data_IF_391029065928
#
_entry.id   IF_391029065928
#
_cell.length_a   1.000
_cell.length_b   1.000
_cell.length_c   1.000
_cell.angle_alpha   90.00
_cell.angle_beta   90.00
_cell.angle_gamma   90.00
#
_symmetry.space_group_name_H-M   'P 1'
#
loop_
_entity.id
_entity.type
_entity.pdbx_description
1 polymer ?
#
# COMPACT_ATOMS: atom_id res chain seq x y z
N UNK A 1 -14.09 -26.68 14.64
CA UNK A 1 -13.13 -27.05 14.73
C UNK A 1 -12.62 -25.20 15.14
N UNK A 2 -12.12 -24.51 16.00
CA UNK A 2 -11.83 -23.56 15.97
C UNK A 2 -9.76 -23.53 16.28
N UNK A 3 -9.19 -22.72 15.53
CA UNK A 3 -7.92 -22.04 15.33
C UNK A 3 -8.02 -21.05 15.48
N UNK A 4 -7.86 -20.41 16.44
CA UNK A 4 -7.23 -19.15 16.83
C UNK A 4 -5.91 -19.43 18.24
N UNK A 5 -5.35 -18.71 17.93
CA UNK A 5 -4.15 -18.66 19.02
C UNK A 5 -2.63 -19.65 18.34
N UNK A 6 -1.80 -18.94 17.92
CA UNK A 6 -0.44 -19.18 18.42
C UNK A 6 0.39 -18.11 17.71
N UNK A 7 0.49 -17.39 18.83
CA UNK A 7 0.96 -15.63 19.32
C UNK A 7 2.64 -16.01 19.13
N UNK A 8 3.16 -16.65 18.05
CA UNK A 8 4.68 -16.26 17.48
C UNK A 8 4.47 -15.04 16.46
N UNK A 9 5.21 -13.85 16.95
CA UNK A 9 4.93 -12.58 16.14
C UNK A 9 5.27 -13.20 14.69
N UNK A 10 4.05 -13.13 14.28
CA UNK A 10 4.52 -13.94 12.17
C UNK A 10 5.08 -12.60 12.19
N UNK A 11 6.34 -12.86 11.09
CA UNK A 11 7.08 -12.54 10.19
C UNK A 11 6.17 -11.10 9.49
N UNK A 12 6.73 -10.01 10.00
CA UNK A 12 5.86 -8.82 9.45
C UNK A 12 5.10 -9.16 8.07
N UNK A 13 3.84 -9.74 7.58
CA UNK A 13 3.27 -10.00 6.59
C UNK A 13 3.89 -8.89 5.63
N UNK A 14 4.51 -9.10 4.33
CA UNK A 14 5.29 -8.18 3.62
C UNK A 14 4.08 -7.10 3.21
N UNK A 15 3.00 -7.10 3.01
CA UNK A 15 1.87 -6.49 3.00
C UNK A 15 1.75 -5.49 4.12
N UNK A 16 2.06 -5.59 5.15
CA UNK A 16 1.86 -4.94 6.25
C UNK A 16 2.91 -4.04 6.56
N UNK A 17 4.05 -4.25 6.06
CA UNK A 17 5.49 -3.67 6.04
C UNK A 17 5.06 -2.27 5.05
N UNK A 18 4.72 -2.62 3.36
CA UNK A 18 4.18 -1.96 2.57
C UNK A 18 2.94 -0.53 2.81
N UNK A 19 1.71 -1.47 3.42
CA UNK A 19 1.07 -0.40 4.23
C UNK A 19 1.43 0.04 4.97
N UNK A 20 2.36 -0.03 6.16
CA UNK A 20 2.94 0.53 7.20
C UNK A 20 3.58 1.92 6.53
N UNK A 21 3.94 1.79 5.20
CA UNK A 21 5.11 3.02 4.81
C UNK A 21 3.81 4.06 3.84
N UNK A 22 2.67 3.86 3.84
CA UNK A 22 1.82 4.85 3.68
C UNK A 22 0.92 5.07 4.92
N UNK A 23 0.98 4.57 6.01
CA UNK A 23 0.40 5.00 7.08
C UNK A 23 1.44 6.12 7.74
N UNK A 24 1.02 7.57 8.09
CA UNK A 24 1.84 8.77 7.84
C UNK A 24 2.54 9.34 6.95
N UNK A 25 2.52 8.71 5.65
CA UNK A 25 2.30 9.28 4.40
C UNK A 25 1.43 10.26 3.75
N UNK A 26 1.37 11.45 3.32
CA UNK A 26 0.37 11.79 2.97
C UNK A 26 -0.11 11.47 1.16
N UNK A 27 -0.66 10.42 1.16
CA UNK A 27 -1.42 10.25 -0.29
C UNK A 27 -1.85 11.46 -1.24
N UNK A 28 -1.43 12.19 -1.84
CA UNK A 28 -1.70 13.48 -2.36
C UNK A 28 -3.27 12.79 -3.47
N UNK A 29 -3.69 13.83 -3.00
CA UNK A 29 -5.04 13.83 -4.35
C UNK A 29 -5.23 13.57 -5.68
N UNK A 30 -5.64 12.46 -5.90
CA UNK A 30 -4.94 11.63 -7.24
C UNK A 30 -5.45 10.32 -7.40
N UNK A 31 -5.46 9.61 -8.51
CA UNK A 31 -5.57 8.46 -9.21
C UNK A 31 -5.22 7.29 -7.84
N UNK A 32 -3.76 7.90 -7.40
CA UNK A 32 -3.28 6.90 -6.38
C UNK A 32 -3.34 6.90 -5.04
N UNK A 33 -4.29 8.02 -4.66
CA UNK A 33 -5.37 8.02 -3.10
C UNK A 33 -6.82 7.29 -3.24
N UNK A 34 -7.09 7.24 -4.68
CA UNK A 34 -8.05 6.57 -4.98
C UNK A 34 -8.24 5.10 -4.53
N UNK A 35 -6.96 4.48 -5.62
CA UNK A 35 -6.20 3.26 -6.01
C UNK A 35 -6.10 2.54 -4.02
N UNK A 36 -5.47 3.07 -3.24
CA UNK A 36 -4.91 2.86 -1.57
C UNK A 36 -6.02 3.04 -0.95
N UNK A 37 -7.23 4.06 -1.49
CA UNK A 37 -8.43 3.44 -0.51
C UNK A 37 -8.96 2.12 -0.91
N UNK A 38 -9.15 2.25 -1.95
CA UNK A 38 -9.90 0.66 -2.37
C UNK A 38 -9.17 -0.46 -2.20
N UNK A 39 -7.83 -0.46 -2.25
CA UNK A 39 -7.22 -1.49 -1.61
C UNK A 39 -7.19 -1.50 0.08
N UNK A 40 -7.29 -0.60 0.56
CA UNK A 40 -7.15 -0.36 2.30
C UNK A 40 -9.04 -1.08 2.31
N UNK A 41 -9.52 -0.33 1.77
CA UNK A 41 -10.99 -0.77 2.18
C UNK A 41 -10.93 -2.22 1.64
N UNK A 42 -10.46 -3.05 0.66
CA UNK A 42 -10.61 -4.68 0.27
C UNK A 42 -9.60 -5.13 1.36
N UNK A 43 -8.60 -4.66 2.17
CA UNK A 43 -7.52 -5.35 3.05
C UNK A 43 -8.32 -5.29 4.09
N UNK A 44 -9.40 -4.27 4.68
CA UNK A 44 -10.56 -4.37 5.47
C UNK A 44 -11.58 -5.04 5.65
N UNK A 45 -11.94 -5.08 4.59
CA UNK A 45 -13.44 -5.87 4.09
C UNK A 45 -13.13 -7.51 4.51
N UNK A 46 -12.57 -8.11 5.28
CA UNK A 46 -12.05 -9.53 5.56
C UNK A 46 -12.28 -11.09 4.73
N UNK A 47 -11.98 -11.91 5.52
CA UNK A 47 -11.00 -12.97 4.88
C UNK A 47 -10.00 -12.98 3.84
N UNK A 48 -8.79 -13.07 4.30
CA UNK A 48 -7.66 -13.13 3.74
C UNK A 48 -7.33 -11.26 2.93
N UNK A 49 -7.69 -10.91 3.71
CA UNK A 49 -7.49 -8.97 3.10
C UNK A 49 -8.34 -8.41 2.04
N UNK A 50 -9.40 -9.59 1.78
CA UNK A 50 -9.93 -9.09 0.57
C UNK A 50 -9.57 -9.62 -1.18
N UNK A 51 -8.69 -10.63 -0.56
CA UNK A 51 -7.60 -10.82 -1.79
C UNK A 51 -6.33 -9.88 -2.05
N UNK A 52 -5.81 -8.80 -1.48
CA UNK A 52 -4.81 -7.57 -1.72
C UNK A 52 -4.16 -8.55 -1.64
N UNK A 53 -3.22 -8.61 -2.86
CA UNK A 53 -1.79 -9.49 -3.34
C UNK A 53 -0.51 -8.57 -2.72
N UNK A 54 0.00 -9.15 -2.33
CA UNK A 54 1.60 -8.17 -1.97
C UNK A 54 2.11 -7.65 -3.31
N UNK A 55 2.24 -7.91 -4.65
CA UNK A 55 2.39 -7.58 -5.61
C UNK A 55 1.55 -6.00 -6.13
N UNK A 56 0.22 -6.17 -5.42
CA UNK A 56 -0.89 -5.13 -5.93
C UNK A 56 -0.34 -3.77 -5.06
N UNK A 57 -0.02 -4.20 -3.38
CA UNK A 57 0.59 -3.31 -2.48
C UNK A 57 2.04 -2.60 -2.94
N UNK A 58 3.10 -3.13 -4.24
CA UNK A 58 4.26 -3.34 -4.26
C UNK A 58 4.00 -2.03 -5.78
N UNK A 59 3.13 -2.69 -6.16
CA UNK A 59 3.12 -1.53 -7.74
C UNK A 59 2.52 -0.07 -7.26
N UNK A 60 1.49 -0.23 -6.21
CA UNK A 60 1.20 1.02 -5.37
C UNK A 60 2.03 1.71 -4.90
N UNK A 61 2.74 1.11 -4.12
CA UNK A 61 4.03 1.67 -3.65
C UNK A 61 5.30 1.95 -4.17
N UNK A 62 5.70 1.95 -5.61
CA UNK A 62 6.11 1.87 -6.67
C UNK A 62 5.47 3.11 -7.42
N UNK A 63 4.60 3.14 -7.61
CA UNK A 63 3.66 4.24 -8.51
C UNK A 63 3.96 5.48 -7.52
N UNK A 64 3.62 5.40 -6.43
CA UNK A 64 3.66 6.53 -5.56
C UNK A 64 4.82 6.73 -4.80
N UNK A 65 5.95 6.27 -5.18
CA UNK A 65 7.58 6.65 -4.91
C UNK A 65 8.02 7.57 -6.49
N UNK A 66 7.28 6.84 -7.26
CA UNK A 66 7.41 7.65 -8.73
C UNK A 66 6.60 9.10 -8.60
N UNK A 67 5.29 9.06 -8.02
CA UNK A 67 4.64 10.39 -8.19
C UNK A 67 5.23 11.35 -7.14
N UNK A 68 5.77 10.70 -6.35
CA UNK A 68 6.88 11.86 -4.72
C UNK A 68 7.84 11.75 -5.45
N UNK A 69 8.61 11.65 -6.34
CA UNK A 69 9.94 11.81 -7.09
C UNK A 69 9.31 12.86 -7.79
N UNK A 70 8.51 13.04 -8.90
CA UNK A 70 7.97 13.86 -10.11
C UNK A 70 7.24 15.30 -9.14
N UNK A 71 7.20 14.89 -7.80
CA UNK A 71 6.40 15.95 -6.69
C UNK A 71 7.61 17.11 -6.45
N UNK A 72 8.81 16.27 -5.94
CA UNK A 72 10.11 16.62 -5.03
C UNK A 72 10.55 17.34 -6.48
N UNK A 73 10.59 16.76 -7.71
CA UNK A 73 11.53 17.19 -8.83
C UNK A 73 10.54 17.65 -9.49
N UNK A 74 10.05 18.97 -9.92
CA UNK A 74 8.91 19.05 -10.78
C UNK A 74 9.70 19.31 -12.24
N UNK A 75 11.62 19.64 -12.12
CA UNK A 75 12.13 19.70 -13.23
C UNK A 75 12.77 18.12 -14.01
N UNK A 76 12.49 16.85 -13.07
CA UNK A 76 12.25 15.54 -13.62
C UNK A 76 11.05 15.07 -14.60
N UNK A 77 10.00 15.67 -13.89
CA UNK A 77 9.08 15.80 -15.02
C UNK A 77 8.33 16.20 -16.16
N UNK A 78 9.63 17.21 -16.77
CA UNK A 78 9.68 17.86 -17.55
C UNK A 78 10.62 17.56 -18.94
N UNK A 79 10.79 16.59 -18.57
CA UNK A 79 11.91 15.73 -19.46
C UNK A 79 11.86 14.25 -20.06
N UNK A 80 10.79 14.17 -20.69
CA UNK A 80 10.14 12.95 -21.35
C UNK A 80 9.48 13.29 -22.82
#
# INVERSE_FOLDING_TARGET
>A
MAAQENAERPAPDPRLKVLKKFRGKFLPKGPLRERHRELLKRWESGDDHGGVTFEELKALLDDWRADQARRKNPKAAAQA
#
